data_IF_499645722256
#
_entry.id   IF_499645722256
#
_cell.length_a   1.000
_cell.length_b   1.000
_cell.length_c   1.000
_cell.angle_alpha   90.00
_cell.angle_beta   90.00
_cell.angle_gamma   90.00
#
_symmetry.space_group_name_H-M   'P 1'
#
loop_
_entity.id
_entity.type
_entity.pdbx_description
1 polymer ?
#
# COMPACT_ATOMS: atom_id res chain seq x y z
N UNK A 1 16.87 -22.08 -9.12
CA UNK A 1 15.29 -22.20 -8.61
C UNK A 1 15.29 -21.93 -6.92
N UNK A 2 15.86 -22.86 -6.45
CA UNK A 2 15.56 -22.56 -4.71
C UNK A 2 14.99 -21.29 -4.04
N UNK A 3 16.33 -20.52 -4.55
CA UNK A 3 16.08 -19.08 -3.60
C UNK A 3 15.14 -18.04 -4.50
N UNK A 4 14.70 -18.27 -5.85
CA UNK A 4 13.38 -17.22 -6.28
C UNK A 4 12.21 -17.99 -6.03
N UNK A 5 11.95 -18.98 -5.61
CA UNK A 5 10.85 -19.76 -5.06
C UNK A 5 10.66 -19.39 -3.50
N UNK A 6 11.79 -19.14 -2.57
CA UNK A 6 11.64 -18.47 -1.76
C UNK A 6 11.27 -16.85 -1.42
N UNK A 7 11.93 -16.00 -2.44
CA UNK A 7 11.43 -14.85 -2.44
C UNK A 7 10.16 -14.82 -2.92
N UNK A 8 9.83 -15.42 -4.01
CA UNK A 8 8.16 -15.53 -4.14
C UNK A 8 7.38 -15.59 -3.29
N UNK A 9 7.72 -16.30 -2.36
CA UNK A 9 6.90 -16.79 -1.20
C UNK A 9 6.84 -16.01 -0.14
N UNK A 10 7.84 -15.38 0.19
CA UNK A 10 7.66 -14.01 1.14
C UNK A 10 6.94 -12.86 0.33
N UNK A 11 7.06 -12.48 -0.59
CA UNK A 11 5.83 -11.34 -1.12
C UNK A 11 4.78 -11.88 -1.28
N UNK A 12 4.62 -13.17 -1.59
CA UNK A 12 2.72 -13.79 -1.96
C UNK A 12 2.18 -13.45 -0.16
N UNK A 13 3.09 -14.19 1.00
CA UNK A 13 2.59 -13.97 2.27
C UNK A 13 2.93 -12.83 2.85
N UNK A 14 3.48 -11.80 2.29
CA UNK A 14 3.35 -9.90 2.50
C UNK A 14 2.36 -9.47 2.10
N UNK A 15 2.14 -10.26 1.07
CA UNK A 15 0.46 -9.46 0.28
C UNK A 15 -0.71 -9.90 1.07
N UNK A 16 -0.84 -11.32 1.32
CA UNK A 16 -1.93 -12.01 1.92
C UNK A 16 -2.00 -11.03 3.54
N UNK A 17 -0.98 -11.29 4.49
CA UNK A 17 -0.80 -10.21 5.58
C UNK A 17 -1.33 -8.64 4.93
N UNK A 18 -1.12 -8.21 3.90
CA UNK A 18 -1.55 -6.62 3.90
C UNK A 18 -2.56 -6.19 3.56
N UNK A 19 -3.39 -7.25 2.49
CA UNK A 19 -4.83 -7.61 2.52
C UNK A 19 -5.63 -8.00 3.96
N UNK A 20 -5.01 -8.75 4.81
CA UNK A 20 -6.05 -9.07 6.41
C UNK A 20 -5.69 -7.54 7.11
N UNK A 21 -4.41 -7.01 6.90
CA UNK A 21 -4.17 -5.19 7.62
C UNK A 21 -5.47 -4.52 7.55
N UNK A 22 -5.57 -4.20 5.37
CA UNK A 22 -6.18 -3.42 5.51
C UNK A 22 -7.62 -3.71 5.30
N UNK A 23 -8.39 -5.46 5.85
CA UNK A 23 -9.45 -5.35 6.06
C UNK A 23 -9.58 -5.25 7.49
N UNK A 24 -9.13 -5.65 8.44
CA UNK A 24 -9.23 -5.18 9.90
C UNK A 24 -9.34 -3.72 10.01
N UNK A 25 -8.01 -2.59 9.29
CA UNK A 25 -7.97 -1.41 9.14
C UNK A 25 -9.63 -0.96 8.83
N UNK A 26 -9.87 -1.25 7.93
CA UNK A 26 -11.18 -1.26 6.94
C UNK A 26 -12.68 -1.38 8.24
N UNK A 27 -12.32 -2.62 8.32
CA UNK A 27 -13.55 -2.96 9.32
C UNK A 27 -13.41 -1.97 10.52
N UNK A 28 -12.60 -1.62 11.09
CA UNK A 28 -12.49 -0.52 12.45
C UNK A 28 -12.93 1.23 11.57
N UNK A 29 -12.54 1.62 10.80
CA UNK A 29 -12.67 2.63 9.83
C UNK A 29 -14.26 2.60 9.85
N UNK A 30 -15.33 1.70 9.24
CA UNK A 30 -16.51 1.50 9.13
C UNK A 30 -17.24 1.37 10.44
N UNK A 31 -17.04 0.96 11.55
CA UNK A 31 -17.76 1.14 12.98
C UNK A 31 -17.06 2.31 13.69
N UNK A 32 -16.21 2.88 13.19
CA UNK A 32 -15.83 4.32 14.19
C UNK A 32 -16.09 5.77 13.62
N UNK A 33 -15.96 5.48 12.13
CA UNK A 33 -16.63 6.68 11.35
C UNK A 33 -17.85 6.62 11.01
N UNK A 34 -18.50 5.64 11.19
CA UNK A 34 -19.91 5.65 10.76
C UNK A 34 -20.76 6.82 10.80
N UNK A 35 -21.50 7.34 9.80
CA UNK A 35 -21.96 8.42 9.94
C UNK A 35 -23.49 8.38 10.95
N UNK A 36 -24.13 7.75 11.04
CA UNK A 36 -25.07 7.62 12.08
C UNK A 36 -24.36 5.97 12.95
N UNK A 37 -24.74 6.25 14.27
CA UNK A 37 -24.32 5.19 14.96
C UNK A 37 -22.72 4.72 15.24
N UNK A 38 -21.99 5.66 14.88
CA UNK A 38 -20.76 5.22 15.28
C UNK A 38 -20.00 4.67 16.61
N UNK A 39 -19.52 3.61 16.66
CA UNK A 39 -19.18 2.68 17.69
C UNK A 39 -17.17 3.39 18.26
N UNK A 40 -18.04 4.30 19.32
CA UNK A 40 -16.78 5.25 19.74
C UNK A 40 -15.76 4.28 20.77
N UNK A 41 -14.97 4.64 21.20
CA UNK A 41 -13.67 4.20 21.79
C UNK A 41 -13.17 2.85 21.21
N UNK A 42 -12.80 2.01 23.02
CA UNK A 42 -12.13 0.97 23.08
C UNK A 42 -13.00 -0.50 22.71
N UNK A 43 -14.21 0.17 22.28
CA UNK A 43 -15.34 -1.08 21.24
C UNK A 43 -14.35 -1.39 20.07
N UNK A 44 -13.89 -0.67 19.57
CA UNK A 44 -13.59 -0.86 17.94
C UNK A 44 -12.06 -1.19 18.33
N UNK A 45 -11.20 -0.06 19.42
CA UNK A 45 -10.08 0.00 18.70
C UNK A 45 -9.25 -1.45 18.90
N UNK A 46 -9.78 -2.34 19.21
CA UNK A 46 -9.11 -3.82 19.35
C UNK A 46 -8.78 -4.16 17.82
N UNK A 47 -9.81 -3.85 16.49
CA UNK A 47 -9.13 -3.75 15.64
C UNK A 47 -8.28 -3.78 14.93
N UNK A 48 -7.98 -2.73 15.94
CA UNK A 48 -6.13 -1.83 14.93
C UNK A 48 -5.26 -2.62 15.37
N UNK A 49 -5.10 -3.66 16.76
CA UNK A 49 -3.53 -4.66 16.91
C UNK A 49 -3.57 -5.44 15.93
N UNK A 50 -4.55 -6.46 15.22
CA UNK A 50 -4.41 -7.26 14.44
C UNK A 50 -3.98 -6.93 13.35
N UNK A 51 -4.56 -5.64 12.84
CA UNK A 51 -4.07 -4.42 11.42
C UNK A 51 -3.02 -4.31 11.76
N UNK A 52 -2.00 -3.86 12.76
CA UNK A 52 -0.65 -3.07 13.01
C UNK A 52 0.57 -4.36 13.07
N UNK A 53 -0.18 -5.48 14.11
CA UNK A 53 0.71 -6.73 13.26
C UNK A 53 0.77 -7.32 12.11
N UNK A 54 -0.03 -7.54 11.22
CA UNK A 54 -0.39 -7.70 10.06
C UNK A 54 0.28 -6.75 9.24
N UNK A 55 0.14 -5.51 9.53
CA UNK A 55 0.67 -4.28 8.71
C UNK A 55 2.59 -4.71 8.64
N UNK A 56 2.42 -4.88 9.75
CA UNK A 56 4.37 -4.79 10.18
C UNK A 56 5.16 -6.34 9.91
N UNK A 57 4.23 -7.26 9.87
CA UNK A 57 4.73 -8.46 9.22
C UNK A 57 4.66 -8.81 7.91
N UNK A 58 3.27 -7.87 7.26
CA UNK A 58 3.61 -7.77 5.70
C UNK A 58 4.78 -6.79 5.32
N UNK A 59 5.03 -5.85 5.32
CA UNK A 59 5.85 -5.35 5.32
C UNK A 59 7.25 -5.84 5.61
N UNK A 60 7.57 -6.30 6.41
CA UNK A 60 8.95 -7.37 6.61
C UNK A 60 9.16 -8.29 5.91
N UNK A 61 8.23 -9.32 5.60
CA UNK A 61 7.86 -10.19 4.71
C UNK A 61 7.91 -10.29 3.02
N UNK A 62 7.60 -8.80 2.80
CA UNK A 62 7.65 -8.02 1.42
C UNK A 62 9.55 -7.63 1.24
N UNK A 63 9.57 -6.87 2.32
CA UNK A 63 11.05 -6.80 1.96
C UNK A 63 12.31 -7.85 1.78
N UNK A 64 11.77 -9.14 3.05
CA UNK A 64 12.50 -9.63 2.93
C UNK A 64 12.61 -10.61 1.59
N UNK A 65 11.51 -10.56 1.07
CA UNK A 65 11.37 -11.16 -0.61
C UNK A 65 11.89 -10.53 -1.63
N UNK A 66 11.58 -8.73 -1.65
CA UNK A 66 12.12 -7.87 -2.63
C UNK A 66 14.18 -8.47 -2.66
N UNK A 67 14.79 -8.18 -1.52
CA UNK A 67 16.06 -8.52 -0.95
C UNK A 67 16.61 -9.54 -1.40
N UNK A 68 15.57 -10.31 -1.76
CA UNK A 68 16.51 -12.24 -1.76
C UNK A 68 16.23 -12.29 -3.12
N UNK A 69 15.06 -11.74 -3.87
CA UNK A 69 15.20 -12.05 -5.26
C UNK A 69 16.80 -11.63 -6.44
N UNK A 70 17.04 -12.43 -6.41
CA UNK A 70 18.37 -12.36 -7.78
C UNK A 70 17.61 -11.98 -8.95
N UNK A 71 17.73 -10.83 -9.08
CA UNK A 71 17.52 -10.18 -10.77
C UNK A 71 18.21 -10.29 -11.37
N UNK A 72 17.53 -10.98 -12.21
CA UNK A 72 18.06 -11.52 -13.89
C UNK A 72 17.79 -10.18 -15.00
N UNK A 73 16.79 -9.45 -14.64
CA UNK A 73 16.47 -8.04 -15.12
C UNK A 73 16.05 -6.95 -13.96
N UNK A 74 15.45 -6.02 -14.47
CA UNK A 74 14.50 -4.71 -13.91
C UNK A 74 13.96 -3.85 -14.49
N UNK A 75 12.64 -3.56 -14.21
CA UNK A 75 11.91 -2.41 -14.50
C UNK A 75 12.41 -1.01 -14.28
N UNK A 76 13.04 -1.00 -13.14
CA UNK A 76 13.60 0.42 -12.62
C UNK A 76 14.89 -0.25 -11.83
N UNK A 77 15.71 0.88 -12.44
CA UNK A 77 17.33 1.04 -11.68
C UNK A 77 17.10 1.20 -10.43
N UNK A 78 18.39 0.37 -9.99
CA UNK A 78 18.89 -0.27 -8.63
C UNK A 78 18.97 1.15 -7.67
N UNK A 79 17.90 1.30 -6.18
CA UNK A 79 17.74 2.27 -5.76
C UNK A 79 16.96 3.30 -5.86
N UNK A 80 16.37 3.45 -7.14
CA UNK A 80 15.34 4.64 -8.21
C UNK A 80 14.39 4.14 -7.12
N UNK A 81 13.70 3.43 -7.17
CA UNK A 81 12.41 3.15 -5.67
C UNK A 81 12.60 3.83 -4.58
N UNK A 82 13.44 3.01 -3.80
CA UNK A 82 13.92 3.80 -2.38
C UNK A 82 13.93 4.97 -2.67
N UNK A 83 15.45 5.78 -3.63
CA UNK A 83 15.24 7.11 -3.24
C UNK A 83 13.81 8.08 -4.01
N UNK A 84 13.83 7.96 -5.26
CA UNK A 84 12.07 8.27 -5.28
C UNK A 84 11.63 8.22 -5.07
N UNK A 85 11.52 7.18 -3.59
CA UNK A 85 10.02 6.94 -2.88
C UNK A 85 10.42 8.25 -1.95
N UNK A 86 11.84 8.53 -1.05
CA UNK A 86 12.44 9.48 -0.33
C UNK A 86 11.78 10.80 -0.76
N UNK A 87 12.55 11.11 -1.77
CA UNK A 87 12.58 12.38 -2.90
C UNK A 87 10.71 12.72 -2.91
N UNK A 88 9.81 11.74 -3.50
CA UNK A 88 8.66 11.76 -3.55
C UNK A 88 7.77 12.66 -2.21
N UNK A 89 8.15 11.39 -1.06
CA UNK A 89 7.88 12.13 0.18
C UNK A 89 8.17 13.19 1.35
N UNK A 90 9.34 13.89 0.64
CA UNK A 90 9.35 14.89 1.09
C UNK A 90 8.92 16.15 0.14
N UNK A 91 9.01 16.13 -1.14
CA UNK A 91 8.33 17.04 -1.85
C UNK A 91 6.58 17.08 -1.95
N UNK A 92 6.02 16.25 -1.61
CA UNK A 92 4.71 15.43 -1.51
C UNK A 92 4.42 16.57 -0.26
N UNK A 93 5.28 15.91 1.03
CA UNK A 93 4.63 16.75 2.08
C UNK A 93 5.13 17.96 2.45
N UNK A 94 6.36 18.83 1.79
CA UNK A 94 6.17 19.99 1.53
C UNK A 94 5.18 21.33 0.58
N UNK A 95 4.55 20.37 -0.19
CA UNK A 95 3.67 20.79 -1.01
C UNK A 95 1.95 20.31 -0.62
N UNK A 96 1.59 19.49 0.28
CA UNK A 96 0.24 19.57 0.99
C UNK A 96 0.60 20.58 1.97
N UNK A 97 1.40 20.50 2.96
CA UNK A 97 1.75 21.44 4.22
C UNK A 97 1.67 23.14 3.41
N UNK A 98 2.81 23.07 2.36
CA UNK A 98 2.69 24.65 2.44
C UNK A 98 1.54 24.78 1.37
N UNK A 99 1.14 24.38 0.25
CA UNK A 99 0.25 24.82 -0.50
C UNK A 99 -1.06 24.91 0.04
N UNK A 100 -1.76 23.30 0.26
CA UNK A 100 -2.77 22.93 0.87
C UNK A 100 -3.03 23.16 2.04
N UNK A 101 -2.38 23.50 3.52
CA UNK A 101 -2.68 24.06 4.46
C UNK A 101 -2.69 22.41 5.28
N UNK A 102 -2.41 20.97 4.62
CA UNK A 102 -2.55 20.04 5.69
C UNK A 102 -1.84 19.92 6.49
N UNK A 103 -2.49 19.21 7.74
CA UNK A 103 -1.80 19.08 8.71
C UNK A 103 -1.11 17.56 8.56
N UNK A 104 0.27 17.06 8.89
CA UNK A 104 1.25 16.06 8.75
C UNK A 104 0.54 14.99 9.59
N UNK A 105 0.32 13.95 8.40
CA UNK A 105 -0.64 12.52 9.01
C UNK A 105 0.26 11.87 9.00
N UNK A 106 -0.35 10.61 9.77
CA UNK A 106 0.71 9.04 9.36
C UNK A 106 -0.06 8.94 7.36
N UNK A 107 -1.30 9.35 6.93
CA UNK A 107 -2.30 8.79 5.75
C UNK A 107 -0.55 8.93 4.97
N UNK A 108 0.17 9.91 4.57
CA UNK A 108 0.98 10.56 4.05
C UNK A 108 1.98 9.30 3.28
N UNK A 109 2.76 8.96 4.81
CA UNK A 109 4.17 7.98 4.53
C UNK A 109 3.65 6.59 3.90
N UNK A 110 1.72 6.60 4.60
CA UNK A 110 1.34 5.11 4.28
C UNK A 110 0.58 4.95 2.59
N UNK A 111 0.88 6.27 2.24
CA UNK A 111 0.31 6.33 0.58
C UNK A 111 2.03 5.86 -0.44
N UNK A 112 2.76 6.77 0.24
CA UNK A 112 3.87 7.17 -0.74
C UNK A 112 4.93 5.22 -0.08
N UNK A 113 4.63 5.10 1.08
CA UNK A 113 5.32 3.74 1.49
C UNK A 113 4.55 2.30 0.86
N UNK A 114 3.35 2.29 0.76
CA UNK A 114 2.97 1.20 0.33
C UNK A 114 3.06 1.53 -1.49
N UNK A 115 2.96 2.92 -1.91
CA UNK A 115 3.36 2.51 -3.91
C UNK A 115 4.97 2.03 -3.76
N UNK A 116 5.95 2.65 -2.86
CA UNK A 116 6.91 2.00 -3.06
C UNK A 116 7.39 0.77 -2.53
N UNK A 117 6.76 -0.33 -1.69
CA UNK A 117 6.69 -1.54 -1.54
C UNK A 117 6.01 -2.23 -2.62
N UNK A 118 5.05 -1.84 -3.34
CA UNK A 118 4.15 -2.49 -4.51
C UNK A 118 4.83 -2.33 -5.72
N UNK A 119 5.56 -1.29 -5.97
CA UNK A 119 6.67 -1.19 -7.04
C UNK A 119 7.94 -2.28 -6.71
N UNK A 120 8.68 -1.90 -5.70
CA UNK A 120 9.35 -3.41 -5.41
C UNK A 120 8.92 -4.18 -5.28
N UNK A 121 7.94 -4.99 -4.92
CA UNK A 121 7.44 -6.42 -5.71
C UNK A 121 7.46 -6.13 -6.82
N UNK A 122 6.74 -5.45 -7.65
CA UNK A 122 6.78 -5.85 -9.36
C UNK A 122 8.04 -6.20 -9.90
N UNK A 123 8.88 -4.24 -9.48
CA UNK A 123 9.97 -4.95 -9.77
C UNK A 123 11.51 -6.59 -9.61
N UNK A 124 10.76 -6.86 -8.58
CA UNK A 124 11.85 -8.47 -8.13
C UNK A 124 10.85 -8.93 -8.89
N UNK A 125 9.54 -9.16 -9.11
CA UNK A 125 8.29 -10.32 -9.67
C UNK A 125 9.08 -10.34 -11.14
N UNK A 126 9.08 -9.56 -11.52
CA UNK A 126 9.68 -9.04 -13.00
C UNK A 126 11.23 -9.85 -13.23
N UNK A 127 12.06 -9.10 -11.79
CA UNK A 127 13.16 -9.79 -12.10
C UNK A 127 13.66 -11.23 -11.99
N UNK A 128 12.83 -11.89 -11.59
CA UNK A 128 13.01 -13.23 -11.64
C UNK A 128 11.97 -14.02 -12.25
N UNK A 129 11.44 -13.71 -13.48
CA UNK A 129 10.70 -14.14 -14.48
C UNK A 129 9.51 -14.37 -14.10
N UNK A 130 8.80 -14.44 -12.89
CA UNK A 130 7.24 -14.37 -12.58
C UNK A 130 6.99 -13.64 -13.33
N UNK A 131 6.67 -12.37 -13.52
CA UNK A 131 5.91 -11.57 -13.94
C UNK A 131 6.79 -11.33 -15.71
N UNK A 132 5.93 -11.26 -16.41
CA UNK A 132 5.96 -10.47 -17.86
C UNK A 132 6.42 -9.15 -17.70
N UNK A 133 6.76 -8.54 -18.65
CA UNK A 133 7.08 -6.88 -19.08
C UNK A 133 5.90 -6.31 -18.88
N UNK A 134 4.93 -6.88 -19.69
CA UNK A 134 3.84 -6.06 -20.11
C UNK A 134 3.26 -6.14 -18.69
N UNK A 135 2.72 -7.19 -17.92
CA UNK A 135 2.20 -7.71 -16.88
C UNK A 135 2.64 -6.92 -15.24
N UNK A 136 3.85 -6.42 -15.84
CA UNK A 136 4.56 -5.78 -14.49
C UNK A 136 4.31 -4.55 -14.40
N UNK A 137 4.50 -4.14 -15.78
CA UNK A 137 3.95 -2.40 -16.26
C UNK A 137 2.57 -1.95 -15.65
N UNK A 138 1.92 -3.08 -16.51
CA UNK A 138 0.15 -2.68 -16.24
C UNK A 138 0.03 -2.53 -14.61
N UNK A 139 0.67 -3.77 -13.79
CA UNK A 139 0.30 -3.71 -11.88
C UNK A 139 1.00 -2.35 -12.16
N UNK A 140 2.21 -1.72 -12.35
CA UNK A 140 2.85 -0.35 -12.07
C UNK A 140 2.30 1.10 -12.27
N UNK A 141 1.21 0.83 -13.54
CA UNK A 141 0.15 1.86 -13.78
C UNK A 141 -0.49 1.89 -13.07
N UNK A 142 -1.53 0.72 -12.56
CA UNK A 142 -2.51 0.66 -11.62
C UNK A 142 -2.01 0.96 -9.85
N UNK A 143 -1.23 0.57 -9.81
CA UNK A 143 -0.41 1.10 -8.35
C UNK A 143 -0.11 2.53 -8.10
N UNK A 144 0.25 3.34 -9.61
CA UNK A 144 0.36 4.59 -9.76
C UNK A 144 -0.72 5.37 -9.38
N UNK A 145 -1.50 4.76 -10.03
CA UNK A 145 -3.42 5.58 -10.11
C UNK A 145 -4.00 5.59 -8.41
N UNK A 146 -3.83 4.02 -8.08
CA UNK A 146 -4.37 3.97 -6.66
C UNK A 146 -3.57 5.02 -5.40
N UNK A 147 -2.46 5.30 -6.01
CA UNK A 147 -1.53 6.04 -5.49
C UNK A 147 -2.00 7.44 -5.29
N UNK A 148 -2.30 7.96 -6.53
CA UNK A 148 -2.95 9.24 -6.94
C UNK A 148 -4.25 9.73 -6.54
N UNK A 149 -5.27 8.50 -6.36
CA UNK A 149 -6.52 8.16 -5.91
C UNK A 149 -6.49 9.07 -4.49
N UNK A 150 -5.32 7.90 -4.01
CA UNK A 150 -5.21 8.24 -2.54
C UNK A 150 -4.81 9.09 -1.82
N UNK A 151 -3.72 9.91 -2.49
CA UNK A 151 -3.27 11.87 -2.81
C UNK A 151 -4.76 12.41 -2.86
N UNK A 152 -5.28 11.91 -3.85
CA UNK A 152 -6.32 13.09 -3.76
C UNK A 152 -7.59 13.29 -2.61
N UNK A 153 -7.65 11.90 -1.99
CA UNK A 153 -8.61 11.78 -0.92
C UNK A 153 -7.91 12.23 0.26
N UNK A 154 -6.62 12.00 0.50
CA UNK A 154 -5.63 12.77 1.35
C UNK A 154 -5.71 13.90 1.69
N UNK A 155 -5.75 14.70 0.19
CA UNK A 155 -5.94 16.58 -0.08
C UNK A 155 -7.38 16.49 0.23
N UNK A 156 -8.55 15.89 -0.03
CA UNK A 156 -9.58 16.17 0.35
C UNK A 156 -10.35 16.65 1.64
N UNK A 157 -9.41 15.05 1.84
CA UNK A 157 -10.51 14.24 3.12
C UNK A 157 -11.13 15.76 4.30
N UNK A 158 -10.22 16.48 4.84
CA UNK A 158 -10.48 17.26 5.96
C UNK A 158 -11.28 18.62 5.39
N UNK A 159 -11.67 19.05 3.80
CA UNK A 159 -12.93 19.58 3.17
C UNK A 159 -14.08 18.91 3.19
N UNK A 160 -14.10 17.29 3.47
CA UNK A 160 -15.25 16.51 3.94
C UNK A 160 -16.22 16.25 4.71
N UNK A 161 -17.50 16.86 4.62
CA UNK A 161 -18.34 16.59 5.75
C UNK A 161 -18.96 15.24 6.02
N UNK A 162 -19.07 14.55 6.82
CA UNK A 162 -20.29 14.00 7.14
C UNK A 162 -19.78 12.05 6.02
N UNK A 163 -20.76 11.79 5.55
CA UNK A 163 -20.78 10.76 4.50
C UNK A 163 -19.64 11.17 3.43
N UNK A 164 -19.33 12.08 2.97
CA UNK A 164 -18.31 11.99 1.91
C UNK A 164 -17.40 11.87 2.52
N UNK A 165 -16.60 12.43 4.12
CA UNK A 165 -15.45 12.13 4.42
C UNK A 165 -15.20 10.74 5.06
N UNK A 166 -16.49 10.06 5.42
CA UNK A 166 -16.70 8.40 5.58
C UNK A 166 -16.53 7.55 4.37
N UNK A 167 -16.45 8.22 3.14
CA UNK A 167 -16.54 7.26 2.11
C UNK A 167 -14.97 7.33 1.19
N UNK A 168 -14.61 8.78 1.72
CA UNK A 168 -13.08 9.32 0.79
C UNK A 168 -12.31 8.31 2.16
N UNK A 169 -12.23 8.15 3.37
CA UNK A 169 -10.84 7.68 3.96
C UNK A 169 -11.23 5.99 3.77
N UNK A 170 -11.99 5.41 3.18
CA UNK A 170 -12.29 3.94 2.82
C UNK A 170 -11.32 4.09 2.23
N UNK A 171 -11.26 4.55 0.83
CA UNK A 171 -11.22 4.71 -0.46
C UNK A 171 -8.89 4.06 -0.58
N UNK A 172 -8.55 5.01 0.06
CA UNK A 172 -6.88 4.24 0.11
C UNK A 172 -6.90 3.03 0.18
N UNK A 173 -8.03 2.62 1.65
CA UNK A 173 -7.25 1.07 1.76
C UNK A 173 -7.69 0.17 1.46
N UNK A 174 -9.52 0.68 0.15
CA UNK A 174 -10.23 -0.37 -0.82
C UNK A 174 -8.70 -0.43 -2.29
N UNK A 175 -8.43 0.72 -2.57
CA UNK A 175 -7.71 0.23 -3.45
C UNK A 175 -6.16 -0.25 -3.80
N UNK A 176 -5.58 0.18 -2.53
CA UNK A 176 -4.24 -0.77 -2.05
C UNK A 176 -4.86 -2.30 -1.83
N UNK A 177 -5.86 -2.49 -1.32
CA UNK A 177 -6.19 -4.36 -1.22
C UNK A 177 -6.34 -4.79 -2.54
N UNK A 178 -7.09 -4.27 -3.32
CA UNK A 178 -7.48 -4.81 -4.61
C UNK A 178 -6.40 -4.77 -5.59
N UNK A 179 -5.18 -3.58 -5.18
CA UNK A 179 -4.08 -3.85 -5.95
C UNK A 179 -2.91 -4.87 -5.32
N UNK A 180 -3.26 -5.29 -4.33
CA UNK A 180 -2.23 -6.05 -3.92
C UNK A 180 -2.87 -7.36 -4.03
N UNK A 181 -4.18 -7.57 -3.78
CA UNK A 181 -4.71 -8.89 -4.30
C UNK A 181 -4.60 -9.58 -5.75
N UNK A 182 -5.15 -8.14 -6.94
CA UNK A 182 -4.54 -8.67 -8.10
C UNK A 182 -3.26 -9.32 -8.08
N UNK A 183 -1.62 -8.39 -7.53
CA UNK A 183 -0.87 -8.99 -7.75
C UNK A 183 -0.45 -10.54 -7.44
N UNK A 184 -1.14 -10.87 -6.14
CA UNK A 184 -1.18 -11.58 -5.33
C UNK A 184 -1.90 -13.04 -6.40
N UNK A 185 -2.93 -12.92 -6.93
CA UNK A 185 -3.80 -13.60 -7.89
C UNK A 185 -2.89 -14.04 -8.60
N UNK A 186 -2.22 -13.43 -9.95
CA UNK A 186 -1.31 -13.15 -10.84
C UNK A 186 -0.17 -13.88 -10.61
N UNK A 187 0.58 -13.99 -9.26
CA UNK A 187 1.36 -14.68 -8.77
C UNK A 187 1.08 -16.23 -8.25
N UNK A 188 -0.44 -16.44 -8.68
CA UNK A 188 -0.90 -17.76 -8.03
C UNK A 188 -1.22 -18.61 -9.48
N UNK A 189 -1.51 -18.22 -10.57
CA UNK A 189 -1.69 -18.56 -12.15
C UNK A 189 -0.12 -18.94 -13.05
#
# INVERSE_FOLDING_TARGET
>A
MAVHDFSAKQIFWGNILLIICCVFYLTWWMLAFKPTGAVKGMKTGWLLIPAVVAGLAAVFLAVKGVRSASAGAALFPSGALLWGGIAAYIILLAVTRLLFKRPVTTELILIVGWAVLALSELNALYGMGRFSYLLAVTFAVVAGAAAVISLVCYVLYYKLGGRAGYVDGMIPLLTAALVTAGITVAMAG
#
